data_IF_619930201740
#
_entry.id   IF_619930201740
#
_cell.length_a   1.000
_cell.length_b   1.000
_cell.length_c   1.000
_cell.angle_alpha   90.00
_cell.angle_beta   90.00
_cell.angle_gamma   90.00
#
_symmetry.space_group_name_H-M   'P 1'
#
loop_
_entity.id
_entity.type
_entity.pdbx_description
1 polymer ?
#
# COMPACT_ATOMS: atom_id res chain seq x y z
N UNK A 1 14.68 -55.33 -46.63
CA UNK A 1 13.12 -54.99 -45.88
C UNK A 1 13.57 -54.95 -44.66
N UNK A 2 14.53 -54.88 -43.89
CA UNK A 2 14.80 -55.05 -42.30
C UNK A 2 15.06 -54.09 -41.80
N UNK A 3 15.31 -52.65 -42.53
CA UNK A 3 15.89 -51.10 -41.99
C UNK A 3 14.96 -50.74 -41.64
N UNK A 4 14.07 -50.63 -41.90
CA UNK A 4 12.53 -50.03 -41.46
C UNK A 4 11.93 -50.09 -39.95
N UNK A 5 11.68 -51.03 -39.71
CA UNK A 5 11.26 -51.96 -38.25
C UNK A 5 11.71 -50.84 -37.51
N UNK A 6 13.25 -51.10 -37.33
CA UNK A 6 14.35 -50.21 -36.58
C UNK A 6 13.89 -48.80 -36.25
N UNK A 7 13.63 -48.09 -37.16
CA UNK A 7 13.37 -46.95 -37.14
C UNK A 7 12.05 -45.99 -36.67
N UNK A 8 11.02 -46.85 -36.85
CA UNK A 8 9.97 -46.85 -36.36
C UNK A 8 9.94 -47.33 -34.58
N UNK A 9 10.71 -48.09 -34.08
CA UNK A 9 10.80 -48.16 -32.17
C UNK A 9 11.70 -47.19 -31.84
N UNK A 10 12.18 -46.47 -32.44
CA UNK A 10 13.08 -45.00 -32.05
C UNK A 10 12.36 -43.75 -31.64
N UNK A 11 11.46 -43.81 -32.87
CA UNK A 11 10.04 -42.31 -33.01
C UNK A 11 9.15 -42.77 -31.63
N UNK A 12 8.98 -43.71 -31.36
CA UNK A 12 8.04 -44.33 -30.43
C UNK A 12 8.14 -44.00 -29.09
N UNK A 13 9.49 -44.44 -28.84
CA UNK A 13 10.06 -44.73 -27.25
C UNK A 13 10.51 -42.93 -27.16
N UNK A 14 10.80 -41.66 -28.17
CA UNK A 14 11.39 -40.85 -28.44
C UNK A 14 9.45 -39.91 -27.44
N UNK A 15 8.33 -40.24 -28.54
CA UNK A 15 7.26 -39.91 -28.44
C UNK A 15 7.02 -40.45 -26.85
N UNK A 16 6.93 -41.32 -26.48
CA UNK A 16 6.79 -41.72 -25.06
C UNK A 16 7.41 -41.10 -24.14
N UNK A 17 8.99 -40.75 -24.49
CA UNK A 17 9.78 -39.88 -23.87
C UNK A 17 9.00 -38.49 -23.34
N UNK A 18 8.51 -37.88 -24.36
CA UNK A 18 8.02 -36.29 -24.47
C UNK A 18 6.97 -36.37 -23.59
N UNK A 19 6.24 -37.30 -24.01
CA UNK A 19 5.00 -37.39 -23.04
C UNK A 19 4.88 -37.57 -21.84
N UNK A 20 5.99 -38.22 -21.40
CA UNK A 20 6.34 -38.46 -19.82
C UNK A 20 6.96 -36.99 -19.64
N UNK A 21 8.03 -36.75 -20.29
CA UNK A 21 8.20 -35.59 -19.57
C UNK A 21 7.44 -34.32 -19.50
N UNK A 22 5.82 -34.25 -20.58
CA UNK A 22 4.97 -33.25 -20.89
C UNK A 22 4.28 -33.29 -19.41
N UNK A 23 4.04 -34.61 -19.07
CA UNK A 23 3.40 -34.93 -17.95
C UNK A 23 3.43 -34.46 -16.50
N UNK A 24 4.96 -34.61 -16.85
CA UNK A 24 5.53 -34.06 -15.12
C UNK A 24 5.71 -32.74 -15.17
N UNK A 25 6.05 -32.19 -16.38
CA UNK A 25 6.02 -30.60 -16.37
C UNK A 25 4.82 -29.81 -15.96
N UNK A 26 3.21 -30.70 -16.40
CA UNK A 26 2.62 -30.21 -16.35
C UNK A 26 1.92 -30.03 -14.54
N UNK A 27 2.50 -31.29 -14.05
CA UNK A 27 2.30 -31.45 -12.42
C UNK A 27 2.78 -30.30 -12.24
N UNK A 28 4.16 -30.10 -12.43
CA UNK A 28 5.04 -29.28 -11.32
C UNK A 28 4.32 -27.85 -11.71
N UNK A 29 3.80 -27.47 -13.04
CA UNK A 29 2.99 -26.28 -13.13
C UNK A 29 1.69 -26.61 -12.17
N UNK A 30 0.76 -27.03 -12.59
CA UNK A 30 -0.14 -27.41 -11.75
C UNK A 30 0.02 -27.06 -9.83
N UNK A 31 0.99 -27.71 -9.31
CA UNK A 31 1.80 -27.01 -8.46
C UNK A 31 2.16 -25.85 -7.78
N UNK A 32 2.76 -25.31 -8.79
CA UNK A 32 3.31 -23.83 -8.79
C UNK A 32 1.43 -23.22 -9.03
N UNK A 33 0.95 -23.31 -9.73
CA UNK A 33 0.21 -22.90 -9.51
C UNK A 33 -1.24 -22.61 -8.13
N UNK A 34 -0.91 -23.90 -7.70
CA UNK A 34 -1.81 -24.00 -6.60
C UNK A 34 -1.01 -23.16 -5.12
N UNK A 35 0.17 -23.52 -5.21
CA UNK A 35 0.88 -22.35 -4.53
C UNK A 35 0.66 -21.06 -4.79
N UNK A 36 0.54 -20.63 -5.42
CA UNK A 36 0.69 -19.11 -5.91
C UNK A 36 -1.20 -18.57 -5.46
N UNK A 37 -1.93 -19.46 -5.91
CA UNK A 37 -3.25 -19.44 -5.33
C UNK A 37 -3.43 -19.45 -3.76
N UNK A 38 -2.99 -20.44 -2.86
CA UNK A 38 -2.73 -20.29 -1.60
C UNK A 38 -2.19 -18.77 -0.99
N UNK A 39 -1.04 -18.46 -1.82
CA UNK A 39 -0.73 -16.94 -1.32
C UNK A 39 -1.36 -16.20 -1.44
N UNK A 40 -2.01 -16.03 -2.59
CA UNK A 40 -2.90 -14.90 -3.13
C UNK A 40 -4.18 -14.97 -2.19
N UNK A 41 -4.56 -15.96 -1.43
CA UNK A 41 -6.02 -16.17 -0.91
C UNK A 41 -5.24 -15.64 0.97
N UNK A 42 -4.09 -15.95 1.39
CA UNK A 42 -3.83 -15.52 2.49
C UNK A 42 -3.50 -14.23 2.54
N UNK A 43 -3.17 -13.35 1.98
CA UNK A 43 -3.23 -12.11 0.80
C UNK A 43 -4.27 -11.26 1.26
N UNK A 44 -5.55 -11.86 0.43
CA UNK A 44 -6.78 -10.86 0.35
C UNK A 44 -7.02 -11.40 1.86
N UNK A 45 -6.94 -12.28 2.51
CA UNK A 45 -7.63 -12.86 3.67
C UNK A 45 -7.31 -11.95 4.90
N UNK A 46 -5.83 -11.46 4.79
CA UNK A 46 -5.21 -10.76 5.95
C UNK A 46 -5.36 -9.50 5.48
N UNK A 47 -5.46 -8.58 4.43
CA UNK A 47 -6.28 -7.57 3.77
C UNK A 47 -7.67 -7.12 4.37
N UNK A 48 -8.68 -8.01 3.88
CA UNK A 48 -9.96 -8.39 4.83
C UNK A 48 -10.18 -8.23 5.83
N UNK A 49 -8.90 -8.84 6.77
CA UNK A 49 -9.06 -9.04 8.28
C UNK A 49 -8.60 -7.51 8.69
N UNK A 50 -7.69 -6.70 8.25
CA UNK A 50 -7.56 -5.46 8.66
C UNK A 50 -8.74 -4.26 8.43
N UNK A 51 -9.31 -4.35 6.91
CA UNK A 51 -10.29 -3.55 6.62
C UNK A 51 -11.12 -3.55 7.52
N UNK A 52 -11.50 -4.89 7.84
CA UNK A 52 -13.02 -5.13 8.47
C UNK A 52 -12.56 -4.73 10.65
N UNK A 53 -11.25 -4.86 11.17
CA UNK A 53 -10.96 -4.54 12.14
C UNK A 53 -10.95 -2.91 12.07
N UNK A 54 -10.70 -1.92 10.93
CA UNK A 54 -10.33 -0.59 10.53
C UNK A 54 -12.08 0.00 10.70
N UNK A 55 -13.36 -1.03 10.10
CA UNK A 55 -14.56 -0.53 9.76
C UNK A 55 -15.36 -0.68 11.39
N UNK A 56 -14.77 -1.72 12.20
CA UNK A 56 -15.34 -1.78 13.28
C UNK A 56 -14.60 -0.50 14.32
N UNK A 57 -13.19 -0.27 14.39
CA UNK A 57 -12.61 0.34 14.96
C UNK A 57 -13.29 2.40 15.03
N UNK A 58 -13.32 2.44 13.69
CA UNK A 58 -13.86 3.72 13.06
C UNK A 58 -15.07 3.37 12.19
N UNK A 59 -16.20 4.24 12.85
CA UNK A 59 -17.55 4.36 12.38
C UNK A 59 -17.42 5.40 11.32
N UNK A 60 -18.76 4.78 10.35
CA UNK A 60 -18.54 5.70 9.11
C UNK A 60 -19.23 7.06 9.44
N UNK A 61 -20.01 7.48 10.39
CA UNK A 61 -20.23 8.75 10.81
C UNK A 61 -18.81 9.38 11.47
N UNK A 62 -17.69 8.87 11.97
CA UNK A 62 -16.25 9.37 12.75
C UNK A 62 -15.88 10.13 10.91
N UNK A 63 -15.50 8.86 10.46
CA UNK A 63 -14.74 9.08 9.00
C UNK A 63 -15.18 10.49 8.26
N UNK A 64 -16.86 10.02 8.11
CA UNK A 64 -17.46 11.69 7.32
C UNK A 64 -17.18 12.41 7.58
N UNK A 65 -17.13 12.52 9.44
CA UNK A 65 -16.68 14.01 10.15
C UNK A 65 -15.43 14.48 9.84
N UNK A 66 -14.81 13.84 10.25
CA UNK A 66 -13.56 13.91 9.86
C UNK A 66 -12.94 14.51 7.91
N UNK A 67 -13.82 14.45 7.02
CA UNK A 67 -13.93 14.41 5.94
C UNK A 67 -12.84 13.42 5.21
N UNK A 68 -12.84 12.31 5.87
CA UNK A 68 -12.25 11.17 5.27
C UNK A 68 -12.54 9.93 4.57
N UNK A 69 -11.95 8.96 3.58
CA UNK A 69 -12.02 7.71 3.41
C UNK A 69 -11.25 6.40 3.64
N UNK A 70 -12.19 5.48 3.72
CA UNK A 70 -11.28 4.31 3.79
C UNK A 70 -11.19 3.22 2.45
N UNK A 71 -10.05 3.28 1.65
CA UNK A 71 -10.04 1.99 0.46
C UNK A 71 -10.10 0.93 1.02
N UNK A 72 -11.06 0.04 0.94
CA UNK A 72 -10.75 -1.63 0.96
C UNK A 72 -9.92 -2.02 -0.16
N UNK A 73 -9.29 -1.75 -0.84
CA UNK A 73 -8.17 -2.49 -2.04
C UNK A 73 -7.14 -2.27 -1.39
N UNK A 74 -6.59 -0.79 -1.37
CA UNK A 74 -5.30 -0.34 -0.66
C UNK A 74 -4.96 -0.16 0.81
N UNK A 75 -5.91 -0.01 2.00
CA UNK A 75 -6.48 0.25 3.40
C UNK A 75 -5.87 1.19 3.38
N UNK A 76 -6.09 2.44 2.42
CA UNK A 76 -5.73 3.83 2.70
C UNK A 76 -6.80 4.77 3.31
N UNK A 77 -6.17 5.44 4.10
CA UNK A 77 -7.12 6.55 4.79
C UNK A 77 -6.77 7.82 3.99
N UNK A 78 -8.35 8.10 2.92
CA UNK A 78 -7.58 9.46 2.46
C UNK A 78 -8.44 10.58 3.07
N UNK A 79 -7.79 11.97 3.49
CA UNK A 79 -8.50 13.01 3.86
C UNK A 79 -8.55 13.77 2.91
N UNK A 80 -9.90 13.98 2.37
CA UNK A 80 -10.02 14.97 1.35
C UNK A 80 -10.33 16.22 1.29
N UNK A 81 -10.32 16.99 2.49
CA UNK A 81 -10.86 18.79 2.64
C UNK A 81 -9.61 18.92 3.15
N UNK A 82 -9.07 19.80 1.84
CA UNK A 82 -7.84 20.72 1.83
C UNK A 82 -7.86 21.92 2.84
N UNK A 83 -9.05 22.50 2.81
CA UNK A 83 -9.18 23.91 3.54
C UNK A 83 -9.31 23.91 5.16
N UNK A 84 -9.16 22.26 5.44
CA UNK A 84 -9.21 21.87 7.41
C UNK A 84 -7.42 21.31 6.91
N UNK A 85 -6.96 20.97 6.65
CA UNK A 85 -5.67 20.18 6.66
C UNK A 85 -4.75 21.23 6.58
N UNK A 86 -4.08 22.21 5.04
CA UNK A 86 -3.78 23.26 5.46
C UNK A 86 -4.01 24.28 4.64
N UNK A 87 -3.67 25.28 5.21
CA UNK A 87 -3.72 26.31 4.49
C UNK A 87 -3.11 26.62 2.71
N UNK A 88 -3.50 26.88 1.85
CA UNK A 88 -3.36 27.25 0.31
C UNK A 88 -1.22 27.47 0.57
N UNK A 89 -0.12 27.12 -0.30
CA UNK A 89 0.58 27.02 -0.08
C UNK A 89 1.75 27.01 1.22
N UNK A 90 0.98 26.42 1.89
CA UNK A 90 1.86 26.13 3.25
C UNK A 90 1.76 24.80 3.41
N UNK A 91 2.84 24.31 4.32
CA UNK A 91 2.90 22.76 4.95
C UNK A 91 2.26 22.81 6.90
N UNK A 92 2.34 24.16 7.09
CA UNK A 92 1.95 23.66 8.35
C UNK A 92 0.57 22.97 9.02
N UNK A 93 0.73 22.29 9.60
CA UNK A 93 -0.56 21.90 9.96
C UNK A 93 -1.51 22.10 11.18
N UNK A 94 -2.62 22.41 10.23
CA UNK A 94 -3.91 23.02 10.43
C UNK A 94 -4.38 22.89 11.94
N UNK A 95 -4.85 23.39 13.25
CA UNK A 95 -5.19 23.14 14.43
C UNK A 95 -6.10 22.00 13.79
N UNK A 96 -7.49 22.02 13.53
CA UNK A 96 -8.64 21.30 13.09
C UNK A 96 -8.08 20.04 12.60
N UNK A 97 -7.04 19.96 11.67
CA UNK A 97 -6.33 18.62 11.55
C UNK A 97 -5.52 17.62 12.85
N UNK A 98 -4.73 18.79 13.26
CA UNK A 98 -4.63 18.05 14.67
C UNK A 98 -5.45 17.68 15.23
N UNK A 99 -6.33 18.72 15.67
CA UNK A 99 -7.28 17.57 16.72
C UNK A 99 -7.98 16.17 15.67
N UNK A 100 -8.39 16.02 14.48
CA UNK A 100 -8.53 14.76 14.33
C UNK A 100 -7.62 14.07 14.12
N UNK A 101 -6.28 13.94 13.75
CA UNK A 101 -4.89 13.18 14.06
C UNK A 101 -4.96 12.79 15.63
N UNK A 102 -5.33 14.01 16.45
CA UNK A 102 -5.01 12.96 17.69
C UNK A 102 -6.35 11.95 18.04
N UNK A 103 -7.56 12.00 17.82
CA UNK A 103 -8.75 10.84 17.63
C UNK A 103 -8.23 9.90 16.92
N UNK A 104 -7.92 10.21 16.09
CA UNK A 104 -7.49 9.27 14.49
C UNK A 104 -6.36 8.02 15.12
N UNK A 105 -5.10 8.80 15.00
CA UNK A 105 -3.91 7.70 14.16
C UNK A 105 -3.45 7.03 15.83
N UNK A 106 -3.76 7.56 17.05
CA UNK A 106 -3.23 6.52 17.82
C UNK A 106 -4.40 4.78 17.88
N UNK A 107 -5.36 4.96 17.74
CA UNK A 107 -6.55 4.28 17.55
C UNK A 107 -6.22 3.06 15.87
N UNK A 108 -5.48 4.15 15.37
CA UNK A 108 -5.13 3.83 13.81
C UNK A 108 -3.96 2.57 14.25
N UNK A 109 -2.54 2.97 14.94
CA UNK A 109 -2.25 2.66 15.06
C UNK A 109 -1.87 1.30 15.91
N UNK A 110 -3.18 1.14 17.08
CA UNK A 110 -3.42 -0.05 17.90
C UNK A 110 -3.71 -1.02 17.27
N UNK A 111 -4.78 -0.72 16.03
CA UNK A 111 -5.30 -1.68 15.14
C UNK A 111 -4.30 -2.23 13.73
N UNK A 112 -3.28 -1.40 13.55
CA UNK A 112 -1.88 -1.56 13.04
C UNK A 112 -1.58 -2.55 13.60
N UNK A 113 -1.18 -2.31 14.86
CA UNK A 113 -0.09 -3.05 15.73
C UNK A 113 -0.45 -4.97 15.93
N UNK A 114 -1.94 -5.35 15.81
CA UNK A 114 -2.11 -6.38 15.39
C UNK A 114 -1.53 -7.33 14.54
N UNK A 115 -1.65 -6.55 13.31
CA UNK A 115 -0.82 -7.01 12.18
C UNK A 115 0.64 -6.93 11.47
N UNK A 116 1.41 -6.33 12.98
CA UNK A 116 2.74 -5.82 12.85
C UNK A 116 3.26 -6.58 11.89
N UNK A 117 3.27 -7.98 11.49
CA UNK A 117 3.78 -9.03 10.92
C UNK A 117 3.90 -8.91 9.66
N UNK A 118 2.66 -8.11 9.46
CA UNK A 118 2.16 -8.49 8.06
C UNK A 118 2.93 -6.69 7.31
N UNK A 119 2.75 -5.98 8.40
CA UNK A 119 2.63 -4.56 7.40
C UNK A 119 4.73 -4.13 7.60
N UNK A 120 5.17 -4.01 6.59
CA UNK A 120 6.02 -3.77 5.88
C UNK A 120 6.60 -1.81 6.34
N UNK A 121 5.50 -1.28 5.91
CA UNK A 121 5.56 0.05 6.65
C UNK A 121 4.18 1.18 6.60
N UNK A 122 3.98 2.03 7.27
CA UNK A 122 3.00 3.77 7.31
C UNK A 122 3.34 4.49 6.59
N UNK A 123 2.69 4.62 5.56
CA UNK A 123 3.06 5.71 4.49
C UNK A 123 1.87 7.03 4.79
N UNK A 124 2.96 7.96 5.21
CA UNK A 124 2.07 9.05 4.96
C UNK A 124 2.56 9.72 3.89
N UNK A 125 1.62 10.43 2.79
CA UNK A 125 1.90 10.89 1.62
C UNK A 125 0.78 12.28 1.46
N UNK A 126 1.43 13.14 1.24
CA UNK A 126 1.00 14.35 0.96
C UNK A 126 1.31 14.68 -0.26
N UNK A 127 0.03 15.34 -1.02
CA UNK A 127 -0.65 15.63 -2.44
C UNK A 127 -0.59 16.84 -2.76
N UNK A 128 -0.29 17.35 -3.69
CA UNK A 128 -0.47 18.47 -4.32
C UNK A 128 -1.02 18.89 -5.53
N UNK A 129 -1.81 20.41 -5.85
CA UNK A 129 -2.57 20.26 -6.86
C UNK A 129 -1.52 20.70 -7.87
N UNK A 130 -1.83 20.61 -9.30
CA UNK A 130 -1.11 21.87 -10.34
C UNK A 130 -1.45 22.63 -10.17
N UNK A 131 -2.03 23.82 -9.16
CA UNK A 131 -2.06 25.23 -9.20
C UNK A 131 -0.42 26.05 -9.31
N UNK A 132 0.02 26.75 -10.57
CA UNK A 132 1.50 27.60 -10.33
C UNK A 132 1.14 28.69 -11.15
N UNK A 133 1.67 29.43 -10.69
CA UNK A 133 1.77 30.90 -11.20
C UNK A 133 2.51 30.80 -12.49
N UNK A 134 2.67 30.50 -13.22
CA UNK A 134 3.07 30.09 -14.27
C UNK A 134 2.99 28.92 -15.42
N UNK A 135 3.71 28.37 -16.14
CA UNK A 135 3.62 26.83 -16.72
C UNK A 135 3.49 25.76 -15.78
N UNK A 136 2.50 25.58 -15.40
CA UNK A 136 2.17 24.03 -14.74
C UNK A 136 2.96 22.91 -15.16
N UNK A 137 3.86 22.79 -16.27
CA UNK A 137 4.34 21.84 -16.88
C UNK A 137 5.66 21.56 -16.54
N UNK A 138 6.36 23.15 -16.00
CA UNK A 138 7.72 23.26 -16.14
C UNK A 138 7.98 22.56 -14.87
N UNK A 139 9.79 22.43 -14.84
CA UNK A 139 10.85 21.51 -13.65
C UNK A 139 10.49 22.80 -12.63
N UNK A 140 10.38 23.66 -12.85
CA UNK A 140 10.11 24.22 -11.44
C UNK A 140 8.69 24.02 -10.41
N UNK A 141 7.69 24.06 -11.55
CA UNK A 141 6.12 24.24 -10.97
C UNK A 141 6.62 22.55 -10.32
N UNK A 142 7.17 21.36 -10.65
CA UNK A 142 7.40 20.11 -10.48
C UNK A 142 8.19 20.01 -8.94
N UNK A 143 9.10 21.03 -8.99
CA UNK A 143 9.91 20.48 -8.08
C UNK A 143 9.20 21.38 -6.62
N UNK A 144 8.54 22.30 -6.78
CA UNK A 144 8.16 23.34 -6.07
C UNK A 144 6.69 22.35 -5.36
N UNK A 145 5.69 21.42 -6.31
CA UNK A 145 4.79 20.89 -5.72
C UNK A 145 5.75 19.38 -4.82
N UNK A 146 6.71 19.31 -5.40
CA UNK A 146 7.09 17.74 -4.91
C UNK A 146 7.45 18.23 -3.28
N UNK A 147 8.39 19.58 -3.82
CA UNK A 147 8.56 19.94 -2.18
C UNK A 147 8.00 20.15 -0.94
N UNK A 148 6.67 20.83 -1.83
CA UNK A 148 5.55 21.07 -0.81
C UNK A 148 4.64 19.74 -0.21
N UNK A 149 4.28 18.78 -1.08
CA UNK A 149 4.07 18.03 -0.66
C UNK A 149 4.80 17.00 0.43
N UNK A 150 6.14 16.63 0.00
CA UNK A 150 6.52 16.11 1.05
C UNK A 150 6.74 16.81 2.12
N UNK A 151 6.78 18.65 2.39
CA UNK A 151 7.02 19.76 3.68
C UNK A 151 5.65 18.69 4.51
N UNK A 152 4.43 19.11 4.09
CA UNK A 152 3.11 18.46 4.53
C UNK A 152 3.18 17.57 5.01
N UNK A 153 3.79 16.32 4.38
CA UNK A 153 3.83 15.03 4.87
C UNK A 153 4.89 14.50 6.24
N UNK A 154 5.71 15.47 5.49
CA UNK A 154 6.65 15.17 6.83
C UNK A 154 6.06 15.93 8.46
N UNK A 155 5.27 16.98 7.92
CA UNK A 155 5.19 17.53 8.99
C UNK A 155 4.51 17.18 10.31
N UNK A 156 2.86 16.58 9.36
CA UNK A 156 2.05 15.39 9.76
C UNK A 156 2.99 14.52 10.75
N UNK A 157 4.10 13.68 9.79
CA UNK A 157 4.69 12.36 11.06
C UNK A 157 5.30 13.22 11.95
N UNK A 158 5.99 14.30 12.12
CA UNK A 158 6.28 15.47 13.12
C UNK A 158 5.29 15.30 14.44
N UNK A 159 4.33 15.42 13.55
CA UNK A 159 3.15 16.03 14.79
C UNK A 159 2.53 14.33 15.31
N UNK A 160 2.28 13.47 14.68
CA UNK A 160 1.49 12.40 15.49
C UNK A 160 2.90 11.40 15.93
N UNK A 161 4.43 11.84 15.71
CA UNK A 161 5.51 11.11 16.80
C UNK A 161 5.27 11.54 17.60
N UNK A 162 5.08 13.21 17.67
CA UNK A 162 5.18 13.98 18.87
C UNK A 162 4.26 13.11 20.10
N UNK A 163 2.97 13.17 19.47
CA UNK A 163 1.76 12.63 20.30
C UNK A 163 2.15 11.83 21.60
N UNK A 164 1.42 12.52 22.95
CA UNK A 164 1.72 11.72 24.20
C UNK A 164 1.00 10.44 24.23
N UNK A 165 0.25 10.24 23.48
CA UNK A 165 -0.86 8.76 23.10
C UNK A 165 -0.30 7.64 22.33
N UNK A 166 1.01 8.25 21.70
CA UNK A 166 1.81 7.12 21.01
C UNK A 166 3.18 6.70 21.75
N UNK A 167 3.37 7.38 22.90
CA UNK A 167 4.96 7.41 23.17
C UNK A 167 5.29 5.86 23.52
N UNK A 168 4.18 5.26 23.92
CA UNK A 168 4.71 3.85 24.24
C UNK A 168 5.01 2.58 22.80
N UNK A 169 4.77 3.23 21.50
CA UNK A 169 4.66 2.62 19.89
C UNK A 169 5.97 3.45 19.50
N UNK A 170 6.85 4.26 19.88
CA UNK A 170 7.53 5.24 19.47
C UNK A 170 8.77 3.97 18.56
N UNK A 171 9.10 3.00 18.83
CA UNK A 171 10.02 2.03 18.33
C UNK A 171 9.26 1.49 17.15
N UNK A 172 8.00 1.13 17.52
CA UNK A 172 7.55 0.81 16.18
C UNK A 172 7.34 1.57 15.15
N UNK A 173 6.59 2.70 15.63
CA UNK A 173 6.70 3.71 14.45
C UNK A 173 7.93 3.96 13.78
N UNK A 174 9.45 4.40 14.42
CA UNK A 174 10.72 4.57 14.07
C UNK A 174 10.69 3.61 12.93
N UNK A 175 10.31 2.12 13.12
CA UNK A 175 10.80 1.21 12.11
C UNK A 175 9.85 1.20 10.98
N UNK A 176 8.20 1.58 10.92
CA UNK A 176 7.07 1.34 10.31
C UNK A 176 6.91 2.58 9.64
N UNK A 177 6.88 3.80 10.24
CA UNK A 177 6.34 5.02 10.11
C UNK A 177 7.45 5.70 8.47
N UNK A 178 6.94 6.01 7.67
CA UNK A 178 7.61 6.93 6.52
C UNK A 178 6.63 8.27 6.13
N UNK A 179 7.41 9.02 5.80
CA UNK A 179 6.82 10.19 5.11
C UNK A 179 6.98 10.19 3.91
N UNK A 180 6.18 10.52 2.90
CA UNK A 180 6.33 10.34 0.98
C UNK A 180 5.25 12.23 0.52
N UNK A 181 6.32 12.94 -0.42
CA UNK A 181 5.64 13.64 -1.16
C UNK A 181 5.05 12.84 -2.47
N UNK A 182 3.88 12.88 -3.14
CA UNK A 182 3.41 12.59 -4.54
C UNK A 182 3.57 14.13 -5.46
N UNK A 183 3.60 14.91 -5.03
CA UNK A 183 3.27 16.50 -5.74
C UNK A 183 1.90 16.27 -6.39
N UNK A 184 1.71 16.24 -7.76
CA UNK A 184 0.81 16.32 -8.25
C UNK A 184 0.33 14.91 -8.76
N UNK A 185 1.05 13.63 -8.71
CA UNK A 185 1.10 12.35 -9.44
C UNK A 185 -0.38 12.46 -9.23
N UNK A 186 -1.32 12.57 -8.50
CA UNK A 186 -2.41 11.37 -8.20
C UNK A 186 -3.84 12.88 -8.33
N UNK A 187 -3.22 14.09 -8.95
CA UNK A 187 -3.77 15.05 -9.40
C UNK A 187 -5.01 14.30 -10.09
N UNK A 188 -6.26 14.88 -9.93
CA UNK A 188 -7.76 14.50 -10.16
C UNK A 188 -7.97 15.77 -11.48
N UNK A 189 -8.68 15.93 -11.93
CA UNK A 189 -9.75 17.18 -12.75
C UNK A 189 -9.71 18.38 -11.90
N UNK A 190 -9.95 17.57 -10.48
CA UNK A 190 -10.62 18.61 -9.37
C UNK A 190 -9.60 18.99 -8.68
N UNK A 191 -8.76 19.96 -8.84
CA UNK A 191 -7.74 20.31 -8.36
C UNK A 191 -7.73 20.59 -6.85
N UNK A 192 -8.52 21.02 -6.22
CA UNK A 192 -9.06 20.98 -4.90
C UNK A 192 -9.15 19.41 -4.18
N UNK A 193 -9.43 18.46 -4.50
CA UNK A 193 -9.68 17.16 -4.32
C UNK A 193 -8.15 16.26 -4.41
N UNK A 194 -7.46 16.90 -5.15
CA UNK A 194 -5.97 16.53 -5.44
C UNK A 194 -5.13 17.38 -4.11
N UNK A 195 -5.23 18.00 -3.20
CA UNK A 195 -4.53 18.39 -1.78
C UNK A 195 -4.89 18.00 -1.23
N UNK A 196 -4.74 16.83 -0.39
CA UNK A 196 -5.05 15.53 0.65
C UNK A 196 -4.24 14.94 0.66
N UNK A 197 -4.37 14.20 2.09
CA UNK A 197 -3.37 13.78 3.02
C UNK A 197 -3.47 11.79 2.55
N UNK A 198 -3.08 11.43 2.40
CA UNK A 198 -3.25 9.74 2.89
C UNK A 198 -2.44 9.46 3.52
N UNK A 199 -2.58 8.34 4.45
CA UNK A 199 -2.07 7.63 5.23
C UNK A 199 -2.89 5.85 4.51
N UNK A 200 -1.09 5.44 4.32
CA UNK A 200 -1.36 3.98 3.62
C UNK A 200 -0.60 2.62 4.56
N UNK A 201 -0.81 1.95 3.99
CA UNK A 201 -0.13 0.70 4.45
C UNK A 201 0.84 0.07 3.32
N UNK A 202 1.51 -0.04 3.50
CA UNK A 202 2.43 -1.45 2.29
C UNK A 202 3.17 -2.66 3.27
N UNK A 203 2.22 -3.51 2.53
CA UNK A 203 2.29 -4.78 3.43
C UNK A 203 3.63 -5.60 2.90
N UNK A 204 3.98 -6.69 3.68
CA UNK A 204 5.26 -7.40 3.14
C UNK A 204 4.80 -8.39 2.65
N UNK A 205 4.53 -8.85 1.36
CA UNK A 205 4.43 -9.79 -0.05
C UNK A 205 5.44 -10.49 0.34
N UNK A 206 6.46 -10.29 0.47
CA UNK A 206 7.97 -10.84 0.61
C UNK A 206 7.71 -12.20 1.24
N UNK A 207 7.28 -12.01 2.85
CA UNK A 207 7.72 -12.45 4.16
C UNK A 207 6.53 -13.50 4.01
N UNK A 208 5.04 -13.20 3.00
CA UNK A 208 4.02 -13.88 2.85
C UNK A 208 4.54 -15.21 1.66
N UNK A 209 5.19 -15.10 1.02
CA UNK A 209 5.82 -15.55 -0.11
C UNK A 209 7.07 -16.63 1.02
N UNK A 210 7.76 -16.04 1.27
CA UNK A 210 8.87 -16.81 2.31
C UNK A 210 8.08 -17.87 3.16
N UNK A 211 7.20 -17.39 3.40
CA UNK A 211 6.49 -18.42 4.52
C UNK A 211 5.49 -19.64 3.71
N UNK A 212 5.75 -19.54 2.47
CA UNK A 212 5.15 -20.77 1.90
C UNK A 212 6.20 -21.45 1.31
N UNK A 213 7.32 -21.19 1.26
CA UNK A 213 8.58 -21.66 0.89
C UNK A 213 9.54 -22.26 1.96
N UNK A 214 9.27 -23.84 2.29
CA UNK A 214 9.93 -23.99 3.70
C UNK A 214 11.34 -24.53 3.22
N UNK A 215 12.26 -23.42 3.99
CA UNK A 215 13.76 -23.56 3.74
C UNK A 215 13.73 -25.16 4.16
N UNK A 216 14.40 -25.87 3.62
CA UNK A 216 15.13 -27.49 3.57
C UNK A 216 16.57 -26.83 4.05
#
# INVERSE_FOLDING_TARGET
MFYRKKQENHWQSISDLMTGLMVIFLFVCLGFLYQLNQVRQKYNMERQAIYEELNQEFKPEEIAKWGAQIDDKTLSVTFIEPAIFFKANSSNVNPKFKDVLDEFFPRYIKVLQKHSDSILEVRIEGNASREWNGDPNSAEAYYYNMKLSQDRAFNVLQYVYAMPSVSSEREWLQDKLRANGASYSKANENDAASRCVEISIRRNAEKEIESLVPYH
#
